data_IF_787748992818
#
_entry.id   IF_787748992818
#
_cell.length_a   1.000
_cell.length_b   1.000
_cell.length_c   1.000
_cell.angle_alpha   90.00
_cell.angle_beta   90.00
_cell.angle_gamma   90.00
#
_symmetry.space_group_name_H-M   'P 1'
#
loop_
_entity.id
_entity.type
_entity.pdbx_description
1 polymer ?
#
# COMPACT_ATOMS: atom_id res chain seq x y z
N UNK A 1 7.74 23.36 -5.09
CA UNK A 1 7.29 23.35 -4.06
C UNK A 1 6.45 22.36 -3.90
N UNK A 2 6.66 21.37 -2.97
CA UNK A 2 5.28 20.80 -2.66
C UNK A 2 4.13 21.00 -2.30
N UNK A 3 2.44 20.50 -2.35
CA UNK A 3 1.95 21.31 -2.22
C UNK A 3 1.35 21.26 -0.32
N UNK A 4 1.20 22.13 0.04
CA UNK A 4 0.50 22.40 1.37
C UNK A 4 -0.62 21.03 1.70
N UNK A 5 0.24 19.99 3.02
CA UNK A 5 -0.79 19.37 3.40
C UNK A 5 -2.30 19.60 3.34
N UNK A 6 -3.20 18.84 2.97
CA UNK A 6 -4.84 19.11 3.62
C UNK A 6 -4.75 18.94 5.07
N UNK A 7 -5.43 19.94 6.04
CA UNK A 7 -5.94 19.89 7.02
C UNK A 7 -6.73 18.80 7.15
N UNK A 8 -6.55 17.68 8.32
CA UNK A 8 -7.20 16.57 8.35
C UNK A 8 -8.22 16.62 9.34
N UNK A 9 -9.60 16.42 9.30
CA UNK A 9 -10.45 16.35 10.14
C UNK A 9 -10.46 15.65 11.12
N UNK A 10 -9.67 14.60 11.35
CA UNK A 10 -9.81 13.73 12.49
C UNK A 10 -8.31 14.08 13.29
N UNK A 11 -7.73 15.04 12.91
CA UNK A 11 -5.76 15.41 13.28
C UNK A 11 -5.05 14.11 13.29
N UNK A 12 -5.57 13.96 11.78
CA UNK A 12 -4.57 12.76 10.92
C UNK A 12 -3.00 13.47 10.67
N UNK A 13 -1.87 12.96 11.13
CA UNK A 13 -0.70 13.62 10.44
C UNK A 13 -0.33 12.94 9.13
N UNK A 14 0.35 13.39 8.35
CA UNK A 14 0.75 13.02 7.28
C UNK A 14 2.14 12.79 7.41
N UNK A 15 3.10 11.14 7.03
CA UNK A 15 4.62 11.57 7.30
C UNK A 15 5.07 10.84 6.05
N UNK A 16 5.67 11.57 5.10
CA UNK A 16 6.48 10.88 3.81
C UNK A 16 7.64 9.86 4.11
N UNK A 17 7.62 9.19 3.94
CA UNK A 17 8.72 7.94 3.99
C UNK A 17 9.20 7.55 3.33
N UNK A 18 11.17 7.74 2.91
CA UNK A 18 11.22 7.34 1.89
C UNK A 18 12.42 6.45 2.29
N UNK A 19 11.65 5.15 2.05
CA UNK A 19 12.53 3.80 2.52
C UNK A 19 13.28 3.23 1.75
N UNK A 20 14.58 2.62 2.28
CA UNK A 20 15.43 1.91 1.72
C UNK A 20 15.40 0.43 1.80
N UNK A 21 15.72 -0.36 0.92
CA UNK A 21 15.33 -1.75 1.55
C UNK A 21 16.93 -2.33 2.35
N UNK A 22 15.96 -3.09 3.37
CA UNK A 22 16.79 -3.68 4.84
C UNK A 22 16.70 -4.95 4.92
N UNK A 23 17.05 -6.11 4.29
CA UNK A 23 17.15 -7.58 4.74
C UNK A 23 16.77 -7.67 6.24
N UNK A 24 17.60 -7.57 6.81
CA UNK A 24 17.24 -7.61 8.70
C UNK A 24 15.78 -7.14 9.04
N UNK A 25 15.23 -6.04 8.17
CA UNK A 25 13.81 -5.54 8.80
C UNK A 25 12.57 -6.19 7.93
N UNK A 26 13.22 -6.85 6.60
CA UNK A 26 12.43 -7.74 6.07
C UNK A 26 12.13 -9.10 6.51
N UNK A 27 13.36 -9.31 7.34
CA UNK A 27 13.76 -10.89 7.73
C UNK A 27 12.50 -10.54 8.74
N UNK A 28 12.32 -9.66 9.89
CA UNK A 28 11.54 -9.17 11.06
C UNK A 28 10.08 -9.11 10.84
N UNK A 29 10.02 -8.71 9.47
CA UNK A 29 8.37 -8.48 8.82
C UNK A 29 7.93 -9.75 8.54
N UNK A 30 9.05 -10.81 7.78
CA UNK A 30 7.77 -11.54 7.37
C UNK A 30 7.49 -12.82 8.80
N UNK A 31 8.13 -12.72 9.99
CA UNK A 31 8.21 -13.41 11.42
C UNK A 31 6.57 -12.45 11.86
N UNK A 32 6.44 -11.29 11.80
CA UNK A 32 5.39 -10.54 12.05
C UNK A 32 4.04 -10.84 10.70
N UNK A 33 4.23 -10.94 9.65
CA UNK A 33 3.31 -11.68 8.78
C UNK A 33 2.55 -13.20 9.32
N UNK A 34 3.66 -14.06 9.55
CA UNK A 34 3.89 -15.49 9.61
C UNK A 34 2.79 -15.47 11.28
N UNK A 35 3.19 -15.30 11.54
CA UNK A 35 2.31 -15.21 13.12
C UNK A 35 0.91 -14.41 13.43
N UNK A 36 0.75 -13.36 12.18
CA UNK A 36 -0.38 -12.77 11.77
C UNK A 36 -0.80 -11.49 12.89
N UNK A 37 0.38 -11.40 13.76
CA UNK A 37 0.28 -10.32 14.19
C UNK A 37 0.37 -8.53 12.82
N UNK A 38 0.99 -8.58 11.89
CA UNK A 38 0.62 -8.11 10.76
C UNK A 38 -0.16 -9.02 9.59
N UNK A 39 -1.22 -7.77 9.35
CA UNK A 39 -2.26 -8.42 8.70
C UNK A 39 -2.27 -6.78 7.43
N UNK A 40 -2.01 -7.97 5.97
CA UNK A 40 -1.89 -6.72 5.12
C UNK A 40 -3.45 -6.18 4.43
N UNK A 41 -4.14 -5.06 4.73
CA UNK A 41 -5.08 -4.60 4.58
C UNK A 41 -5.05 -4.55 2.87
N UNK A 42 -6.44 -5.28 2.52
CA UNK A 42 -6.66 -5.04 0.89
C UNK A 42 -7.63 -4.28 0.03
N UNK A 43 -7.38 -3.48 -0.50
CA UNK A 43 -8.15 -2.36 -1.25
C UNK A 43 -8.98 -3.43 -1.88
N UNK A 44 -8.34 -3.51 -2.74
CA UNK A 44 -9.03 -4.48 -4.15
C UNK A 44 -8.39 -5.61 -4.80
N UNK A 45 -8.78 -5.97 -5.03
CA UNK A 45 -7.97 -7.37 -6.82
C UNK A 45 -8.26 -7.35 -8.01
N UNK A 46 -7.21 -6.83 -8.90
CA UNK A 46 -7.44 -6.42 -10.19
C UNK A 46 -7.41 -7.55 -11.23
N UNK A 47 -7.55 -8.25 -12.20
CA UNK A 47 -7.30 -8.94 -12.99
C UNK A 47 -5.86 -8.00 -13.86
N UNK A 48 -4.96 -8.67 -14.69
CA UNK A 48 -3.71 -7.90 -15.09
C UNK A 48 -4.30 -7.18 -16.43
N UNK A 49 -5.21 -7.58 -16.93
CA UNK A 49 -5.91 -7.15 -18.16
C UNK A 49 -6.61 -5.65 -17.74
N UNK A 50 -6.73 -5.19 -16.84
CA UNK A 50 -7.80 -4.46 -15.83
C UNK A 50 -6.04 -3.62 -15.07
N UNK A 51 -4.91 -3.71 -15.35
CA UNK A 51 -4.10 -3.21 -14.50
C UNK A 51 -3.85 -1.39 -14.96
N UNK A 52 -4.67 -1.14 -15.83
CA UNK A 52 -4.65 0.68 -16.32
C UNK A 52 -5.43 0.93 -15.23
N UNK A 53 -6.91 -0.03 -14.74
CA UNK A 53 -7.62 0.95 -13.48
C UNK A 53 -7.41 1.44 -12.44
N UNK A 54 -6.29 -0.06 -11.95
CA UNK A 54 -6.04 -0.64 -10.74
C UNK A 54 -5.13 0.59 -10.58
N UNK A 55 -3.93 1.20 -11.59
CA UNK A 55 -2.66 2.34 -11.48
C UNK A 55 -3.85 3.60 -11.40
N UNK A 56 -5.12 3.83 -12.27
CA UNK A 56 -5.57 5.07 -11.68
C UNK A 56 -6.03 5.53 -10.38
N UNK A 57 -6.39 4.00 -9.85
CA UNK A 57 -6.98 4.41 -8.52
C UNK A 57 -5.82 4.06 -7.51
N UNK A 58 -4.67 3.79 -7.83
CA UNK A 58 -3.56 4.17 -6.73
C UNK A 58 -2.81 5.84 -6.90
N UNK A 59 -3.25 6.33 -8.38
CA UNK A 59 -3.03 7.62 -8.74
C UNK A 59 -4.06 8.51 -8.08
N UNK A 60 -5.49 8.01 -7.48
CA UNK A 60 -6.43 8.97 -6.86
C UNK A 60 -6.08 9.45 -5.61
N UNK A 61 -5.05 8.16 -5.10
CA UNK A 61 -4.90 8.62 -3.70
C UNK A 61 -6.19 8.20 -2.79
N UNK A 62 -6.64 7.98 -3.15
CA UNK A 62 -7.90 6.77 -2.38
C UNK A 62 -7.95 5.69 -1.57
N UNK A 63 -7.36 4.81 -2.47
CA UNK A 63 -6.91 3.61 -1.77
C UNK A 63 -6.73 3.27 -0.85
N UNK A 64 -7.72 2.27 0.15
CA UNK A 64 -7.42 2.27 1.63
C UNK A 64 -6.86 0.53 1.61
N UNK A 65 -5.42 0.71 1.34
CA UNK A 65 -4.72 -0.74 1.46
C UNK A 65 -3.98 -0.58 0.27
N UNK A 66 -3.45 -2.17 0.29
CA UNK A 66 -2.76 -2.98 -0.92
C UNK A 66 -3.71 -2.96 -2.01
N UNK A 67 -3.35 -2.53 -3.34
CA UNK A 67 -4.40 -2.73 -4.99
C UNK A 67 -3.49 -4.29 -5.34
N UNK A 68 -4.30 -5.49 -5.47
CA UNK A 68 -3.53 -6.53 -6.15
C UNK A 68 -3.85 -6.39 -7.63
N UNK A 69 -2.56 -6.54 -8.23
CA UNK A 69 -2.58 -7.08 -10.04
C UNK A 69 -2.50 -8.63 -9.51
N UNK A 70 -3.51 -9.36 -10.37
CA UNK A 70 -3.70 -10.81 -10.21
C UNK A 70 -2.81 -11.33 -12.21
N UNK A 71 -1.80 -12.12 -12.60
CA UNK A 71 -1.00 -11.62 -13.17
C UNK A 71 -1.62 -13.46 -14.54
N UNK A 72 -2.08 -14.08 -13.19
CA UNK A 72 -2.38 -15.67 -13.43
C UNK A 72 -3.33 -16.10 -12.44
N UNK A 73 -4.28 -16.78 -12.62
CA UNK A 73 -4.93 -18.41 -11.80
C UNK A 73 -4.23 -19.16 -12.04
N UNK A 74 -3.66 -20.03 -10.51
CA UNK A 74 -3.19 -21.34 -10.64
C UNK A 74 -4.59 -21.99 -10.77
#
# INVERSE_FOLDING_TARGET
MAPEPVKSTIDATFHQLFLHPNPEDLQNLTKLVESGQVKPVIDSVHPFENVVDAIKLQMSNRAQGKIIVEISNE
#
